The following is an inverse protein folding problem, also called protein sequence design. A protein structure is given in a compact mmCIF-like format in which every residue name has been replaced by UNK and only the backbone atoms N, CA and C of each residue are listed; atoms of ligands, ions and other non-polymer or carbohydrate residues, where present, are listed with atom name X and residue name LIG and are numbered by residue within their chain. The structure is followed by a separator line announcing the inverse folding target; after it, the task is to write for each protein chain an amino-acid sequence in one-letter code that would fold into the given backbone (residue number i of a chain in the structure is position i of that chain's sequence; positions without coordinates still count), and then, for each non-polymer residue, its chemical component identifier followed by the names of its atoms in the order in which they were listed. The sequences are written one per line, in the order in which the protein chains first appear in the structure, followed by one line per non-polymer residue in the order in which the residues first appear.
data_IF_926145717764
#
_entry.id   IF_926145717764
#
_cell.length_a   1.000
_cell.length_b   1.000
_cell.length_c   1.000
_cell.angle_alpha   90.00
_cell.angle_beta   90.00
_cell.angle_gamma   90.00
#
_symmetry.space_group_name_H-M   'P 1'
#
loop_
_entity.id
_entity.type
_entity.pdbx_description
1 polymer ?
#
# COMPACT_ATOMS: atom_id res chain seq x y z
N UNK A 1 29.61 26.09 81.73
CA UNK A 1 30.59 26.83 81.29
C UNK A 1 30.48 26.91 79.32
N UNK A 2 29.99 25.72 78.87
CA UNK A 2 30.54 25.98 77.33
C UNK A 2 28.97 26.50 76.63
N UNK A 3 27.77 26.19 76.89
CA UNK A 3 26.74 27.49 76.27
C UNK A 3 26.88 28.81 76.80
N UNK A 4 27.63 29.29 77.22
CA UNK A 4 28.09 31.37 77.28
C UNK A 4 29.32 31.53 76.12
N UNK A 5 30.14 30.13 75.91
CA UNK A 5 31.52 30.41 74.76
C UNK A 5 30.70 30.34 74.31
N UNK A 6 29.98 29.15 73.55
CA UNK A 6 29.46 28.99 72.19
C UNK A 6 28.30 30.18 71.66
N UNK A 7 27.69 30.73 72.94
CA UNK A 7 26.84 31.67 72.46
C UNK A 7 27.31 33.13 71.97
N UNK A 8 28.48 33.67 72.81
CA UNK A 8 29.37 34.74 72.72
C UNK A 8 30.89 34.81 71.96
N UNK A 9 30.98 33.00 71.21
CA UNK A 9 32.07 32.95 70.16
C UNK A 9 33.62 33.88 70.82
N UNK A 10 34.02 34.16 69.76
CA UNK A 10 35.14 35.07 70.16
C UNK A 10 34.97 36.32 70.92
N UNK A 11 33.71 36.70 71.71
CA UNK A 11 34.23 37.47 72.79
C UNK A 11 33.53 37.21 74.39
N UNK A 12 33.67 35.73 74.14
CA UNK A 12 33.84 35.61 75.99
C UNK A 12 35.37 34.88 76.05
N UNK A 13 35.21 35.51 77.64
CA UNK A 13 36.27 35.38 78.37
C UNK A 13 36.49 34.77 79.85
N UNK A 14 36.85 34.57 79.98
CA UNK A 14 37.09 33.42 81.11
C UNK A 14 37.02 34.43 82.52
N UNK A 15 36.33 34.19 82.91
CA UNK A 15 35.90 35.51 84.29
C UNK A 15 35.59 36.60 83.98
N UNK A 16 34.68 36.95 83.25
CA UNK A 16 33.65 38.00 82.85
C UNK A 16 33.28 38.58 83.80
N UNK A 17 32.63 39.81 84.61
CA UNK A 17 31.34 39.88 85.27
C UNK A 17 30.16 40.07 84.48
N UNK A 18 29.07 39.73 85.68
CA UNK A 18 27.71 39.49 85.16
C UNK A 18 27.08 41.10 84.28
N UNK A 19 27.58 42.38 84.41
CA UNK A 19 27.51 43.55 83.43
C UNK A 19 28.12 43.62 82.16
N UNK A 20 29.37 42.68 82.22
CA UNK A 20 30.14 42.50 81.25
C UNK A 20 29.83 41.18 79.85
N UNK A 21 28.93 40.25 80.95
CA UNK A 21 28.56 39.00 80.09
C UNK A 21 27.14 39.72 79.44
N UNK A 22 26.23 40.41 80.15
CA UNK A 22 24.76 40.81 79.77
C UNK A 22 25.46 42.31 78.77
N UNK A 23 26.14 42.57 78.60
CA UNK A 23 26.61 44.05 77.57
C UNK A 23 27.16 43.00 76.44
N UNK A 24 27.78 41.77 76.56
CA UNK A 24 28.00 40.98 75.16
C UNK A 24 27.13 39.72 74.34
N UNK A 25 26.14 39.99 75.50
CA UNK A 25 24.95 38.99 75.26
C UNK A 25 24.08 40.34 74.30
N UNK A 26 23.49 41.18 74.93
CA UNK A 26 22.64 42.20 74.14
C UNK A 26 23.34 42.21 72.72
N UNK A 27 24.93 42.40 72.65
CA UNK A 27 25.66 43.53 71.73
C UNK A 27 26.12 42.17 70.01
N UNK A 28 26.06 40.91 70.91
CA UNK A 28 25.55 39.64 70.02
C UNK A 28 24.13 39.06 69.75
N UNK A 29 23.15 40.17 70.30
CA UNK A 29 21.67 40.04 69.86
C UNK A 29 20.86 39.64 70.44
N UNK A 30 21.25 39.33 71.90
CA UNK A 30 20.07 38.34 72.45
C UNK A 30 19.59 39.72 73.20
N UNK A 31 18.16 39.36 72.99
CA UNK A 31 16.40 39.95 73.99
C UNK A 31 16.67 41.24 72.08
N UNK A 32 17.13 41.22 70.69
CA UNK A 32 16.96 42.24 70.10
C UNK A 32 15.22 41.09 69.60
N UNK A 33 14.15 42.29 69.37
CA UNK A 33 13.11 41.10 68.81
C UNK A 33 13.07 41.30 67.24
N UNK A 34 13.49 40.11 66.64
CA UNK A 34 13.52 39.40 65.04
C UNK A 34 12.20 39.24 64.50
N UNK A 35 11.05 39.43 65.61
CA UNK A 35 10.05 39.28 64.98
C UNK A 35 9.58 39.84 63.49
N UNK A 36 10.07 41.28 63.56
CA UNK A 36 9.82 41.32 62.20
C UNK A 36 11.04 41.13 60.92
N UNK A 37 11.82 40.55 61.14
CA UNK A 37 12.81 39.76 60.27
C UNK A 37 11.92 38.43 59.92
N UNK A 38 11.75 37.57 60.54
CA UNK A 38 10.66 36.24 60.53
C UNK A 38 9.50 36.22 59.76
N UNK A 39 8.76 37.33 60.82
CA UNK A 39 7.39 37.89 59.76
C UNK A 39 8.10 38.23 58.04
N UNK A 40 8.69 38.54 57.90
CA UNK A 40 9.48 38.70 56.52
C UNK A 40 10.07 37.84 56.04
N UNK A 41 10.83 36.54 56.23
CA UNK A 41 11.16 35.80 55.61
C UNK A 41 10.02 34.47 55.75
N UNK A 42 9.29 34.73 56.85
CA UNK A 42 7.93 34.07 56.34
C UNK A 42 6.77 33.89 55.49
N UNK A 43 6.86 35.42 55.22
CA UNK A 43 5.93 35.99 54.18
C UNK A 43 6.50 35.79 52.68
N UNK A 44 8.15 36.06 52.77
CA UNK A 44 8.69 35.60 51.06
C UNK A 44 9.12 34.33 50.91
N UNK A 45 9.14 33.17 52.65
CA UNK A 45 8.73 32.13 51.98
C UNK A 45 7.45 31.30 51.47
N UNK A 46 6.25 31.69 51.93
CA UNK A 46 4.91 31.73 52.11
C UNK A 46 4.76 32.02 50.29
N UNK A 47 5.05 33.07 50.07
CA UNK A 47 5.18 33.69 48.42
C UNK A 47 5.85 32.70 47.84
N UNK A 48 6.98 32.00 47.96
CA UNK A 48 8.26 31.49 46.88
C UNK A 48 7.25 30.17 46.76
N UNK A 49 6.91 29.31 48.15
CA UNK A 49 6.10 28.25 47.94
C UNK A 49 4.90 28.06 47.26
N UNK A 50 3.97 29.48 47.46
CA UNK A 50 2.80 29.54 46.15
C UNK A 50 3.05 29.75 44.85
N UNK A 51 4.03 30.70 44.46
CA UNK A 51 4.83 30.78 43.17
C UNK A 51 5.12 29.13 42.83
N UNK A 52 5.69 28.47 43.52
CA UNK A 52 5.83 27.33 43.35
C UNK A 52 5.11 25.98 42.61
N UNK A 53 3.62 26.05 43.87
CA UNK A 53 2.90 25.58 43.34
C UNK A 53 2.16 25.64 42.01
N UNK A 54 2.41 27.12 41.95
CA UNK A 54 1.20 27.78 40.34
C UNK A 54 2.45 27.39 39.33
N UNK A 55 3.43 27.44 39.19
CA UNK A 55 4.37 26.95 38.41
C UNK A 55 4.09 25.24 38.23
N UNK A 56 3.92 24.85 39.27
CA UNK A 56 4.03 23.05 39.36
C UNK A 56 2.77 22.76 38.68
N UNK A 57 1.70 23.71 38.70
CA UNK A 57 0.48 23.51 38.21
C UNK A 57 0.19 23.47 36.96
N UNK A 58 0.78 24.50 36.38
CA UNK A 58 1.28 25.09 35.02
C UNK A 58 1.59 24.05 34.11
N UNK A 59 2.98 23.81 34.63
CA UNK A 59 3.60 22.79 34.16
C UNK A 59 3.44 21.39 33.72
N UNK A 60 2.70 21.04 34.81
CA UNK A 60 1.81 19.58 34.55
C UNK A 60 0.73 19.90 33.50
N UNK A 61 0.21 21.30 33.53
CA UNK A 61 -1.10 21.26 32.91
C UNK A 61 -0.61 21.63 31.36
N UNK A 62 0.55 22.20 30.37
CA UNK A 62 1.16 21.80 29.63
C UNK A 62 1.91 20.66 29.33
N UNK A 63 2.15 19.49 30.09
CA UNK A 63 2.55 18.37 29.37
C UNK A 63 1.75 17.23 29.21
N UNK A 64 0.32 17.50 30.08
CA UNK A 64 -0.42 16.88 29.16
C UNK A 64 -1.13 17.64 28.39
N UNK A 65 -1.21 18.65 28.20
CA UNK A 65 -1.87 19.28 26.69
C UNK A 65 -1.03 19.14 25.74
N UNK A 66 0.34 18.93 25.49
CA UNK A 66 1.88 18.75 24.60
C UNK A 66 1.36 17.11 24.65
N UNK A 67 0.80 16.11 25.37
CA UNK A 67 1.16 14.82 25.52
C UNK A 67 -0.36 14.77 24.59
N UNK A 68 -1.37 15.26 24.61
CA UNK A 68 -2.52 15.05 24.32
C UNK A 68 -2.64 15.44 22.55
N UNK A 69 -1.66 16.56 21.93
CA UNK A 69 -1.66 17.38 20.75
C UNK A 69 -0.27 16.39 20.30
N UNK A 70 0.29 15.45 20.81
CA UNK A 70 1.10 14.65 20.53
C UNK A 70 0.28 13.03 19.72
N UNK A 71 -0.53 12.92 20.80
CA UNK A 71 -1.27 11.71 20.40
C UNK A 71 -2.31 12.18 19.22
N UNK A 72 -2.88 12.93 18.99
CA UNK A 72 -3.85 13.61 18.15
C UNK A 72 -2.73 13.98 16.67
N UNK A 73 -1.40 14.52 16.67
CA UNK A 73 -0.15 14.44 15.52
C UNK A 73 0.07 12.54 15.08
N UNK A 74 0.21 12.11 15.77
CA UNK A 74 0.62 10.79 15.23
C UNK A 74 -0.71 9.88 15.16
N UNK A 75 -1.85 10.13 15.49
CA UNK A 75 -3.44 9.66 15.29
C UNK A 75 -3.33 10.21 13.43
N UNK A 76 -3.19 11.84 13.53
CA UNK A 76 -3.39 12.40 12.12
C UNK A 76 -2.45 11.63 11.33
N UNK A 77 -1.30 11.45 11.71
CA UNK A 77 -0.03 10.95 10.72
C UNK A 77 -0.32 9.47 10.32
N UNK A 78 -0.58 8.82 11.11
CA UNK A 78 -1.21 7.61 10.68
C UNK A 78 -2.14 6.96 9.79
N UNK A 79 -3.39 8.18 10.28
CA UNK A 79 -4.77 7.99 9.02
C UNK A 79 -3.65 8.45 7.75
N UNK A 80 -2.93 9.71 7.36
CA UNK A 80 -2.69 9.93 6.61
C UNK A 80 -1.52 8.96 5.62
N UNK A 81 -0.35 8.36 6.39
CA UNK A 81 -0.07 7.15 5.92
C UNK A 81 -0.46 6.30 5.71
N UNK A 82 -1.63 5.58 6.18
CA UNK A 82 -2.75 4.63 5.61
C UNK A 82 -3.21 4.87 4.38
N UNK A 83 -4.29 6.00 4.54
CA UNK A 83 -4.77 6.73 3.28
C UNK A 83 -3.88 6.72 1.89
N UNK A 84 -2.70 7.65 2.23
CA UNK A 84 -1.55 7.52 0.97
C UNK A 84 -1.02 6.14 0.60
N UNK A 85 -0.73 5.20 1.57
CA UNK A 85 -1.01 3.58 0.65
C UNK A 85 -1.94 3.34 0.05
N UNK A 86 -2.87 3.47 0.60
CA UNK A 86 -4.38 2.80 -0.04
C UNK A 86 -4.71 3.80 -1.73
N UNK A 87 -4.39 4.81 -1.60
CA UNK A 87 -4.59 5.83 -2.83
C UNK A 87 -3.43 5.51 -3.53
N UNK A 88 -2.30 5.14 -3.64
CA UNK A 88 -1.33 4.67 -4.06
C UNK A 88 -1.41 2.95 -4.80
N UNK A 89 -1.60 2.03 -3.58
CA UNK A 89 -2.52 0.91 -4.45
C UNK A 89 -3.64 0.71 -5.71
N UNK A 90 -4.34 2.10 -4.98
CA UNK A 90 -6.09 1.99 -5.75
C UNK A 90 -5.08 2.41 -7.16
N UNK A 91 -4.39 3.16 -7.19
CA UNK A 91 -3.68 3.96 -8.26
C UNK A 91 -2.96 2.86 -9.58
N UNK A 92 -2.03 2.31 -8.94
CA UNK A 92 -1.28 0.93 -9.28
C UNK A 92 -2.44 0.02 -10.00
N UNK A 93 -4.10 -0.05 -9.04
CA UNK A 93 -4.81 -1.38 -9.59
C UNK A 93 -5.43 -0.99 -10.61
N UNK A 94 -5.26 0.68 -10.84
CA UNK A 94 -6.52 1.14 -12.08
C UNK A 94 -5.96 1.18 -13.31
N UNK A 95 -4.37 1.56 -13.38
CA UNK A 95 -3.62 1.71 -14.22
C UNK A 95 -3.33 0.57 -14.49
N UNK A 96 -2.70 -0.73 -14.04
CA UNK A 96 -2.86 -2.25 -14.65
C UNK A 96 -4.13 -2.28 -15.48
N UNK A 97 -5.29 -2.45 -14.19
CA UNK A 97 -7.19 -2.68 -15.31
C UNK A 97 -6.82 -2.53 -16.46
N UNK A 98 -6.87 -0.93 -16.28
CA UNK A 98 -6.20 -0.10 -17.89
C UNK A 98 -5.66 -0.91 -18.75
N UNK A 99 -4.30 -1.49 -18.38
CA UNK A 99 -3.16 -2.00 -19.89
C UNK A 99 -3.76 -2.92 -19.76
N UNK A 100 -4.72 -4.03 -19.08
CA UNK A 100 -4.97 -5.26 -19.06
C UNK A 100 -6.50 -5.35 -20.20
N UNK A 101 -6.93 -4.51 -19.59
CA UNK A 101 -8.53 -4.50 -20.56
C UNK A 101 -7.79 -3.86 -22.42
N UNK A 102 -7.15 -2.59 -22.45
CA UNK A 102 -6.54 -2.28 -23.60
C UNK A 102 -5.45 -3.42 -23.97
N UNK A 103 -4.88 -4.45 -23.50
CA UNK A 103 -4.79 -5.69 -24.26
C UNK A 103 -5.66 -7.24 -24.45
N UNK A 104 -7.19 -6.44 -24.40
CA UNK A 104 -8.43 -7.54 -24.45
C UNK A 104 -8.43 -8.65 -23.35
N UNK A 105 -8.21 -8.09 -22.38
CA UNK A 105 -8.52 -9.23 -20.92
C UNK A 105 -10.28 -8.41 -20.58
N UNK A 106 -11.00 -9.93 -20.79
CA UNK A 106 -12.37 -8.87 -20.02
C UNK A 106 -12.10 -8.63 -18.58
N UNK A 107 -13.34 -7.63 -18.57
CA UNK A 107 -12.89 -6.66 -17.03
C UNK A 107 -12.80 -7.38 -15.88
N UNK A 108 -13.29 -8.77 -15.81
CA UNK A 108 -13.42 -9.26 -14.56
C UNK A 108 -11.49 -10.29 -14.49
N UNK A 109 -11.32 -10.78 -15.48
CA UNK A 109 -9.92 -11.13 -15.36
C UNK A 109 -8.55 -10.05 -15.24
N UNK A 110 -9.31 -9.00 -16.22
CA UNK A 110 -8.36 -7.69 -15.71
C UNK A 110 -8.66 -7.56 -14.48
N UNK A 111 -9.58 -6.88 -13.73
CA UNK A 111 -9.06 -6.81 -12.62
C UNK A 111 -8.63 -7.32 -11.41
N UNK A 112 -9.00 -8.83 -11.50
CA UNK A 112 -8.38 -10.03 -11.03
C UNK A 112 -6.86 -9.77 -11.13
N UNK A 113 -6.25 -10.17 -12.19
CA UNK A 113 -4.91 -9.91 -12.83
C UNK A 113 -4.24 -8.65 -12.16
N UNK A 114 -4.87 -7.40 -11.86
CA UNK A 114 -4.22 -6.18 -11.72
C UNK A 114 -4.43 -6.42 -10.00
N UNK A 115 -5.20 -6.97 -9.13
CA UNK A 115 -5.20 -7.18 -7.87
C UNK A 115 -3.77 -8.57 -7.78
N UNK A 116 -3.76 -9.38 -8.36
CA UNK A 116 -2.51 -10.22 -7.85
C UNK A 116 -1.34 -9.66 -8.07
N UNK A 117 -1.40 -8.79 -9.54
CA UNK A 117 0.10 -7.72 -10.12
C UNK A 117 0.64 -6.79 -8.61
N UNK A 118 -0.21 -6.52 -8.12
CA UNK A 118 -0.26 -5.54 -6.81
C UNK A 118 0.38 -6.22 -5.75
N UNK A 119 -0.60 -7.53 -5.31
CA UNK A 119 -0.34 -8.19 -4.07
C UNK A 119 1.10 -8.52 -4.33
N UNK A 120 1.51 -8.84 -5.90
CA UNK A 120 2.56 -10.24 -6.16
C UNK A 120 2.52 -11.47 -6.04
N UNK A 121 1.25 -12.22 -5.97
CA UNK A 121 0.79 -13.49 -5.98
C UNK A 121 1.06 -13.28 -7.48
N UNK A 122 1.88 -13.83 -7.90
CA UNK A 122 2.25 -14.27 -9.42
C UNK A 122 1.87 -15.64 -9.63
N UNK A 123 1.26 -16.44 -8.69
CA UNK A 123 0.84 -17.88 -9.66
C UNK A 123 -0.54 -17.40 -9.92
N UNK A 124 -1.68 -16.64 -9.28
CA UNK A 124 -2.92 -15.92 -9.62
C UNK A 124 -2.61 -15.26 -11.38
N UNK A 125 -1.71 -14.23 -10.98
CA UNK A 125 -0.79 -13.83 -12.50
C UNK A 125 -0.81 -14.88 -13.16
N UNK A 126 0.23 -15.63 -13.61
CA UNK A 126 0.24 -16.90 -14.36
C UNK A 126 -1.16 -17.75 -14.81
N UNK A 127 -1.94 -18.27 -13.43
CA UNK A 127 -2.90 -18.70 -13.86
C UNK A 127 -3.98 -17.84 -14.86
N UNK A 128 -4.38 -16.52 -14.39
CA UNK A 128 -5.38 -15.19 -15.29
C UNK A 128 -4.42 -15.37 -16.50
N UNK A 129 -3.29 -15.41 -17.03
CA UNK A 129 -2.64 -15.23 -17.98
C UNK A 129 -2.91 -16.58 -18.87
N UNK A 130 -2.83 -17.92 -17.99
CA UNK A 130 -3.37 -18.58 -19.27
C UNK A 130 -4.72 -18.82 -19.47
N UNK A 131 -5.84 -18.36 -18.47
CA UNK A 131 -7.06 -18.58 -18.85
C UNK A 131 -7.18 -17.42 -20.22
N UNK A 132 -6.38 -16.30 -20.05
CA UNK A 132 -6.40 -15.39 -21.54
C UNK A 132 -6.04 -15.89 -22.64
N UNK A 133 -4.59 -16.58 -22.69
CA UNK A 133 -4.41 -17.41 -23.67
C UNK A 133 -5.53 -18.49 -24.40
N UNK A 134 -5.97 -19.19 -23.50
CA UNK A 134 -6.53 -20.59 -23.65
C UNK A 134 -8.11 -19.40 -24.67
N UNK A 135 -8.90 -18.90 -23.86
CA UNK A 135 -10.01 -17.72 -24.86
C UNK A 135 -9.88 -17.13 -25.73
N UNK A 136 -8.21 -16.20 -26.19
CA UNK A 136 -8.12 -15.75 -27.42
C UNK A 136 -7.54 -16.89 -28.35
N UNK A 137 -7.11 -18.11 -28.03
CA UNK A 137 -7.17 -19.30 -28.49
C UNK A 137 -8.09 -19.28 -29.64
N UNK A 138 -8.91 -19.74 -28.64
CA UNK A 138 -10.52 -20.32 -28.78
C UNK A 138 -10.68 -19.14 -29.77
N UNK A 139 -10.99 -17.85 -29.65
CA UNK A 139 -11.88 -16.98 -30.53
C UNK A 139 -10.75 -16.76 -32.26
N UNK A 140 -9.51 -17.05 -31.94
CA UNK A 140 -8.52 -17.05 -33.57
C UNK A 140 -9.06 -18.33 -34.06
N UNK A 141 -9.59 -19.32 -33.56
CA UNK A 141 -9.61 -20.90 -34.10
C UNK A 141 -11.36 -20.89 -34.78
N UNK A 142 -12.27 -19.87 -33.84
CA UNK A 142 -13.37 -20.06 -34.45
C UNK A 142 -13.66 -18.81 -35.43
N UNK A 143 -12.78 -17.45 -35.35
CA UNK A 143 -12.38 -16.59 -36.46
C UNK A 143 -12.01 -17.09 -38.23
N UNK A 144 -10.75 -18.29 -37.38
CA UNK A 144 -10.53 -19.29 -38.43
C UNK A 144 -11.63 -20.05 -39.42
N UNK A 145 -12.33 -21.06 -38.57
CA UNK A 145 -13.13 -21.70 -39.06
C UNK A 145 -14.44 -21.15 -39.65
N UNK A 146 -14.73 -19.75 -39.68
CA UNK A 146 -15.69 -18.86 -40.29
C UNK A 146 -15.16 -18.54 -41.78
N UNK A 147 -14.00 -18.16 -41.54
CA UNK A 147 -13.21 -17.72 -42.91
C UNK A 147 -12.89 -19.14 -43.60
N UNK A 148 -12.82 -20.41 -43.47
CA UNK A 148 -12.69 -21.53 -44.39
C UNK A 148 -14.23 -21.94 -44.98
N UNK A 149 -13.97 -21.67 -46.28
CA UNK A 149 -15.18 -21.61 -47.12
C UNK A 149 -15.45 -23.52 -47.22
N UNK A 150 -16.56 -23.39 -46.86
CA UNK A 150 -17.32 -24.50 -46.76
C UNK A 150 -16.86 -25.17 -48.04
N UNK A 151 -16.39 -26.65 -48.03
CA UNK A 151 -16.93 -27.78 -49.29
C UNK A 151 -17.98 -27.74 -50.35
N UNK A 152 -17.83 -27.41 -51.11
CA UNK A 152 -18.85 -27.65 -51.93
C UNK A 152 -19.90 -29.21 -51.13
N UNK A 153 -21.46 -28.58 -51.62
CA UNK A 153 -22.09 -29.43 -51.04
C UNK A 153 -22.27 -30.64 -52.02
N UNK A 154 -21.25 -31.98 -51.58
CA UNK A 154 -21.42 -32.96 -52.51
C UNK A 154 -22.65 -33.51 -53.23
N UNK A 155 -22.51 -33.02 -54.63
CA UNK A 155 -23.85 -33.57 -54.96
C UNK A 155 -24.38 -35.23 -54.30
N UNK A 156 -25.35 -35.00 -53.89
CA UNK A 156 -26.12 -36.00 -53.37
C UNK A 156 -25.88 -37.04 -54.78
N UNK A 157 -25.66 -38.31 -54.01
CA UNK A 157 -24.98 -39.61 -54.53
C UNK A 157 -25.96 -40.36 -55.75
N UNK A 158 -26.26 -39.41 -56.75
CA UNK A 158 -26.76 -40.05 -57.89
C UNK A 158 -26.46 -39.37 -59.69
N UNK A 159 -24.93 -39.45 -59.41
CA UNK A 159 -24.76 -38.78 -60.39
C UNK A 159 -22.71 -38.61 -60.95
N UNK A 160 -22.91 -39.49 -61.38
CA UNK A 160 -21.42 -40.14 -62.25
C UNK A 160 -20.47 -38.76 -62.97
N UNK A 161 -19.29 -38.43 -62.17
CA UNK A 161 -18.04 -37.71 -62.28
C UNK A 161 -18.35 -37.27 -64.23
N UNK A 162 -19.00 -35.83 -64.04
CA UNK A 162 -18.88 -35.03 -65.49
C UNK A 162 -17.38 -35.14 -66.12
N UNK A 163 -16.90 -35.64 -66.68
CA UNK A 163 -15.13 -36.13 -67.15
C UNK A 163 -14.95 -35.17 -67.84
N UNK A 164 -16.27 -34.67 -68.99
CA UNK A 164 -16.29 -33.56 -70.01
C UNK A 164 -15.77 -32.29 -69.76
N UNK A 165 -16.68 -31.92 -68.58
CA UNK A 165 -16.57 -30.96 -67.83
C UNK A 165 -14.81 -30.91 -67.44
N UNK A 166 -14.80 -31.80 -66.88
CA UNK A 166 -13.59 -31.94 -65.67
C UNK A 166 -12.04 -31.75 -67.10
N UNK A 167 -12.47 -32.12 -68.65
CA UNK A 167 -11.33 -32.21 -69.29
C UNK A 167 -11.39 -30.42 -69.93
N UNK A 168 -12.59 -30.27 -70.00
CA UNK A 168 -12.58 -28.27 -70.28
C UNK A 168 -12.07 -27.48 -69.23
N UNK A 169 -12.43 -27.92 -68.05
CA UNK A 169 -11.81 -27.15 -67.10
C UNK A 169 -10.38 -27.35 -66.78
N UNK A 170 -9.46 -28.08 -67.38
CA UNK A 170 -8.29 -28.91 -67.35
C UNK A 170 -7.80 -28.10 -68.59
N UNK A 171 -8.24 -28.14 -69.86
CA UNK A 171 -7.59 -27.50 -70.87
C UNK A 171 -7.76 -25.75 -70.50
N UNK A 172 -8.84 -25.33 -70.55
CA UNK A 172 -9.26 -23.69 -69.92
C UNK A 172 -7.77 -23.36 -68.73
N UNK A 173 -7.62 -24.32 -67.90
CA UNK A 173 -6.26 -24.07 -67.45
C UNK A 173 -5.16 -24.53 -67.34
N UNK A 174 -4.80 -24.85 -69.08
CA UNK A 174 -3.51 -25.40 -69.05
C UNK A 174 -3.19 -26.61 -68.43
N UNK A 175 -3.97 -27.52 -67.84
CA UNK A 175 -3.15 -28.83 -67.16
C UNK A 175 -3.26 -29.76 -67.82
N UNK A 176 -2.30 -30.29 -68.76
CA UNK A 176 -2.10 -31.39 -69.75
C UNK A 176 -2.59 -32.47 -69.05
N UNK A 177 -1.77 -32.96 -67.71
CA UNK A 177 -1.87 -34.03 -66.94
C UNK A 177 -3.16 -34.02 -66.63
N UNK A 178 -3.96 -33.03 -66.02
CA UNK A 178 -5.14 -33.68 -65.87
C UNK A 178 -6.19 -34.20 -66.76
N UNK A 179 -6.00 -33.25 -67.97
CA UNK A 179 -6.70 -33.22 -69.21
C UNK A 179 -6.38 -34.79 -69.91
N UNK A 180 -4.94 -35.22 -69.84
CA UNK A 180 -5.23 -36.85 -70.20
C UNK A 180 -5.50 -38.09 -68.57
N UNK A 181 -5.20 -37.05 -67.61
CA UNK A 181 -5.87 -38.49 -66.82
C UNK A 181 -7.42 -38.48 -66.78
N UNK A 182 -8.31 -37.50 -66.48
CA UNK A 182 -9.60 -37.64 -66.87
C UNK A 182 -10.51 -37.99 -68.29
N UNK A 183 -9.53 -38.16 -69.28
CA UNK A 183 -9.77 -38.58 -70.64
C UNK A 183 -9.54 -39.98 -70.62
N UNK A 184 -8.85 -40.12 -69.71
CA UNK A 184 -8.13 -41.88 -69.77
C UNK A 184 -9.02 -42.48 -68.44
N UNK A 185 -9.90 -41.63 -67.28
CA UNK A 185 -11.39 -42.43 -66.82
C UNK A 185 -12.34 -42.31 -67.39
N UNK A 186 -12.69 -41.18 -68.81
CA UNK A 186 -13.83 -41.68 -68.92
C UNK A 186 -14.00 -42.59 -70.38
N UNK A 187 -13.25 -42.99 -70.94
CA UNK A 187 -12.67 -43.62 -71.70
C UNK A 187 -12.63 -45.39 -71.10
N UNK A 188 -12.41 -45.51 -69.68
CA UNK A 188 -12.43 -46.77 -68.47
C UNK A 188 -13.80 -46.97 -68.37
N UNK A 189 -14.83 -45.72 -67.81
CA UNK A 189 -15.89 -46.17 -67.60
C UNK A 189 -16.60 -46.13 -68.90
N UNK A 190 -16.61 -45.49 -69.93
CA UNK A 190 -17.25 -45.97 -71.53
C UNK A 190 -17.18 -47.51 -71.64
N UNK A 191 -15.72 -47.93 -71.56
CA UNK A 191 -15.46 -49.05 -71.82
C UNK A 191 -16.45 -50.33 -70.60
N UNK A 192 -16.26 -49.79 -69.25
CA UNK A 192 -17.04 -50.73 -68.68
C UNK A 192 -18.06 -50.42 -68.44
N UNK A 193 -18.96 -49.31 -69.49
CA UNK A 193 -20.46 -49.57 -69.32
C UNK A 193 -20.62 -50.82 -70.94
N UNK A 194 -20.16 -50.92 -71.73
CA UNK A 194 -19.99 -51.83 -72.96
C UNK A 194 -20.01 -53.02 -72.40
N UNK A 195 -19.24 -53.55 -71.20
CA UNK A 195 -19.26 -54.69 -71.12
C UNK A 195 -19.97 -55.01 -70.10
N UNK A 196 -21.50 -54.71 -69.59
CA UNK A 196 -22.61 -55.24 -68.81
C UNK A 196 -23.78 -55.19 -69.86
#
# INVERSE_FOLDING_TARGET
MSYLSDLLGDSYKEGMTEEEISTALQAAGAGQNNDAEINRLKAQLSKANSEAADYKKQLRGKQTADEAAAAEQKATMDKLTQENTDLKRSIALADKKTKLVAMGYDEKLADSTAIAMVDGDMDTVMKNQATFNESREKAIRAEQMKKTPRPAAGSDGTGGMDYAKKIEEAQASGDLTAVAYYTRLKAQDEANQMKE
#
